data_IF_370467832130
#
_entry.id   IF_370467832130
#
_cell.length_a   1.000
_cell.length_b   1.000
_cell.length_c   1.000
_cell.angle_alpha   90.00
_cell.angle_beta   90.00
_cell.angle_gamma   90.00
#
_symmetry.space_group_name_H-M   'P 1'
#
loop_
_entity.id
_entity.type
_entity.pdbx_description
1 polymer ?
#
# COMPACT_ATOMS: atom_id res chain seq x y z
N UNK A 1 -14.16 12.48 -0.45
CA UNK A 1 -12.96 11.79 -0.08
C UNK A 1 -11.83 13.11 0.20
N UNK A 2 -11.19 13.08 1.32
CA UNK A 2 -10.75 14.00 1.87
C UNK A 2 -9.47 14.21 1.18
N UNK A 3 -8.88 14.81 0.45
CA UNK A 3 -7.32 14.36 -0.38
C UNK A 3 -6.16 14.14 1.14
N UNK A 4 -6.69 15.32 1.65
CA UNK A 4 -5.20 14.96 2.84
C UNK A 4 -4.82 13.75 3.68
N UNK A 5 -6.43 12.90 4.08
CA UNK A 5 -6.17 11.82 4.33
C UNK A 5 -5.54 10.66 3.36
N UNK A 6 -5.79 10.58 2.51
CA UNK A 6 -5.10 9.59 1.26
C UNK A 6 -3.42 10.34 1.38
N UNK A 7 -3.62 11.23 1.35
CA UNK A 7 -1.58 12.08 1.26
C UNK A 7 -0.88 11.34 2.41
N UNK A 8 -1.90 11.57 3.92
CA UNK A 8 -1.16 11.58 4.87
C UNK A 8 -1.11 9.90 5.20
N UNK A 9 -2.08 9.23 4.65
CA UNK A 9 -1.91 7.06 5.06
C UNK A 9 -0.81 6.80 3.88
N UNK A 10 -0.16 7.40 2.50
CA UNK A 10 0.56 7.16 1.97
C UNK A 10 1.66 7.28 2.79
N UNK A 11 1.92 8.23 3.34
CA UNK A 11 3.21 8.82 4.38
C UNK A 11 3.34 7.86 5.45
N UNK A 12 2.25 7.65 5.97
CA UNK A 12 1.90 6.52 6.98
C UNK A 12 2.40 5.49 6.71
N UNK A 13 2.35 4.58 5.55
CA UNK A 13 2.72 3.44 5.57
C UNK A 13 3.75 3.25 4.91
N UNK A 14 4.42 4.78 4.55
CA UNK A 14 5.95 4.47 4.37
C UNK A 14 7.22 4.23 5.30
N UNK A 15 6.65 5.23 6.53
CA UNK A 15 7.06 5.70 7.57
C UNK A 15 7.39 4.57 8.50
N UNK A 16 6.32 3.38 8.38
CA UNK A 16 6.00 2.30 9.12
C UNK A 16 6.68 1.01 8.37
N UNK A 17 6.66 0.78 7.39
CA UNK A 17 7.39 -0.04 6.27
C UNK A 17 9.01 0.29 6.40
N UNK A 18 9.22 1.41 6.62
CA UNK A 18 10.70 2.32 7.08
C UNK A 18 11.45 1.81 8.23
N UNK A 19 10.46 1.53 9.25
CA UNK A 19 10.67 1.32 10.83
C UNK A 19 10.99 0.17 10.84
N UNK A 20 9.97 -0.47 10.16
CA UNK A 20 10.20 -2.43 10.15
C UNK A 20 11.34 -2.91 9.67
N UNK A 21 11.75 -2.29 8.26
CA UNK A 21 12.95 -2.79 7.85
C UNK A 21 14.24 -2.30 7.92
N UNK A 22 14.16 -1.52 8.53
CA UNK A 22 15.21 -0.33 9.09
C UNK A 22 15.48 -1.00 10.73
N UNK A 23 14.39 -1.89 11.53
CA UNK A 23 14.49 -3.90 12.40
C UNK A 23 15.31 -3.93 11.37
N UNK A 24 15.26 -5.05 10.84
CA UNK A 24 15.48 -5.96 10.16
C UNK A 24 16.97 -5.71 9.53
N UNK A 25 17.34 -4.73 9.24
CA UNK A 25 18.54 -4.19 8.78
C UNK A 25 19.56 -4.37 10.55
N UNK A 26 18.96 -3.41 11.13
CA UNK A 26 19.97 -3.27 12.81
C UNK A 26 19.77 -4.89 13.05
N UNK A 27 19.24 -5.94 13.08
CA UNK A 27 19.07 -7.36 13.21
C UNK A 27 20.10 -8.02 12.26
N UNK A 28 20.59 -7.49 11.36
CA UNK A 28 21.04 -7.91 10.20
C UNK A 28 20.26 -9.33 9.36
N UNK A 29 18.99 -9.36 9.63
CA UNK A 29 18.38 -10.15 8.62
C UNK A 29 17.71 -10.02 7.17
N UNK A 30 17.78 -8.90 7.15
CA UNK A 30 17.24 -7.66 5.81
C UNK A 30 17.88 -8.76 4.26
N UNK A 31 18.84 -9.60 4.05
CA UNK A 31 18.89 -10.05 2.83
C UNK A 31 18.38 -11.47 3.35
N UNK A 32 17.66 -12.12 4.25
CA UNK A 32 17.06 -13.38 4.05
C UNK A 32 15.55 -13.04 3.60
N UNK A 33 15.66 -14.44 2.54
CA UNK A 33 14.72 -14.16 1.58
C UNK A 33 13.11 -14.32 2.17
N UNK A 34 12.86 -15.19 3.42
CA UNK A 34 11.73 -14.93 4.24
C UNK A 34 11.40 -14.02 4.66
N UNK A 35 12.30 -12.95 5.16
CA UNK A 35 12.29 -11.24 5.31
C UNK A 35 11.75 -10.83 4.35
N UNK A 36 12.62 -10.65 3.15
CA UNK A 36 11.95 -10.20 1.69
C UNK A 36 10.41 -10.35 1.71
N UNK A 37 9.74 -11.79 1.94
CA UNK A 37 8.72 -12.09 1.72
C UNK A 37 7.48 -11.32 2.90
N UNK A 38 7.85 -11.52 3.73
CA UNK A 38 7.51 -11.07 4.64
C UNK A 38 7.09 -9.70 4.91
N UNK A 39 7.87 -8.56 4.77
CA UNK A 39 8.04 -7.47 4.44
C UNK A 39 7.19 -7.20 3.32
N UNK A 40 6.68 -7.73 2.12
CA UNK A 40 5.96 -7.49 1.34
C UNK A 40 4.34 -7.63 1.93
N UNK A 41 4.44 -8.35 2.48
CA UNK A 41 2.78 -8.98 3.09
C UNK A 41 2.73 -8.05 3.98
N UNK A 42 3.40 -7.86 5.01
CA UNK A 42 3.34 -6.58 6.21
C UNK A 42 2.89 -5.57 5.24
N UNK A 43 3.60 -5.11 3.97
CA UNK A 43 3.05 -3.54 3.44
C UNK A 43 1.70 -3.45 2.86
N UNK A 44 1.48 -4.59 1.91
CA UNK A 44 0.48 -4.81 2.07
C UNK A 44 -0.94 -4.96 2.02
N UNK A 45 -0.63 -5.58 3.71
CA UNK A 45 -1.61 -5.39 4.91
C UNK A 45 -1.87 -4.41 5.46
N UNK A 46 -0.86 -3.38 5.69
CA UNK A 46 -1.14 -2.02 6.29
C UNK A 46 -1.76 -1.17 5.33
N UNK A 47 -1.37 -1.60 4.06
CA UNK A 47 -2.16 -0.81 3.22
C UNK A 47 -3.56 -1.30 3.12
N UNK A 48 -3.65 -2.38 3.09
CA UNK A 48 -5.86 -2.93 2.71
C UNK A 48 -6.08 -2.45 4.23
N UNK A 49 -5.39 -2.87 5.69
CA UNK A 49 -6.13 -2.04 6.82
C UNK A 49 -6.04 -0.31 6.63
N UNK A 50 -5.45 0.43 6.17
CA UNK A 50 -5.87 2.04 6.04
C UNK A 50 -6.58 1.82 4.90
N UNK A 51 -7.15 1.34 3.90
CA UNK A 51 -8.08 1.48 3.04
C UNK A 51 -9.08 1.43 3.56
N UNK A 52 -9.60 -0.10 4.41
CA UNK A 52 -10.57 0.00 4.78
C UNK A 52 -11.27 1.63 6.16
N UNK A 53 -10.36 2.41 6.07
CA UNK A 53 -11.04 3.63 6.84
C UNK A 53 -11.19 4.75 5.42
N UNK A 54 -10.70 4.93 4.25
CA UNK A 54 -10.37 5.54 3.31
C UNK A 54 -11.90 5.22 2.65
N UNK A 55 -12.33 4.01 2.96
CA UNK A 55 -13.50 3.27 2.24
C UNK A 55 -14.04 4.01 0.93
N UNK A 56 -13.09 3.64 0.02
CA UNK A 56 -13.22 3.88 -1.51
C UNK A 56 -14.39 3.37 -2.13
N UNK A 57 -15.11 4.48 -2.72
CA UNK A 57 -17.11 4.31 -3.10
C UNK A 57 -17.11 3.52 -4.59
N UNK A 58 -15.93 3.45 -5.61
CA UNK A 58 -15.56 2.56 -6.32
C UNK A 58 -14.11 2.07 -6.63
N UNK A 59 -13.65 1.00 -7.96
CA UNK A 59 -12.84 0.70 -8.61
C UNK A 59 -11.72 1.64 -8.64
N UNK A 60 -11.99 2.71 -9.59
CA UNK A 60 -11.60 3.66 -10.20
C UNK A 60 -10.87 4.78 -9.12
N UNK A 61 -11.88 4.82 -8.04
CA UNK A 61 -11.77 5.24 -6.40
C UNK A 61 -10.51 4.86 -5.83
N UNK A 62 -10.44 3.46 -5.77
CA UNK A 62 -9.21 2.57 -4.94
C UNK A 62 -8.26 2.69 -5.90
N UNK A 63 -8.30 2.23 -6.94
CA UNK A 63 -6.71 2.46 -8.18
C UNK A 63 -5.99 4.17 -7.78
N UNK A 64 -6.65 5.12 -7.92
CA UNK A 64 -6.64 6.33 -7.71
C UNK A 64 -5.80 6.22 -5.61
N UNK A 65 -6.33 5.99 -4.73
CA UNK A 65 -5.77 5.72 -3.87
C UNK A 65 -4.33 4.75 -3.97
N UNK A 66 -4.69 3.54 -4.50
CA UNK A 66 -3.17 2.71 -4.56
C UNK A 66 -2.29 4.04 -5.35
N UNK A 67 -2.41 4.44 -6.16
CA UNK A 67 -1.45 5.07 -6.72
C UNK A 67 -0.64 6.06 -6.44
N UNK A 68 -1.66 7.09 -5.47
CA UNK A 68 -1.37 8.06 -4.64
C UNK A 68 -0.59 7.81 -3.69
N UNK A 69 -0.81 6.45 -3.11
CA UNK A 69 0.35 6.34 -2.50
C UNK A 69 1.56 5.37 -2.66
N UNK A 70 1.37 4.61 -3.73
CA UNK A 70 2.83 4.19 -4.72
C UNK A 70 3.34 5.59 -4.86
N UNK A 71 3.07 6.38 -5.69
CA UNK A 71 3.93 7.74 -5.62
C UNK A 71 4.72 7.98 -4.87
N UNK A 72 3.43 8.39 -3.36
CA UNK A 72 4.65 8.99 -2.28
C UNK A 72 5.48 8.42 -1.69
N UNK A 73 5.31 7.14 -1.64
CA UNK A 73 5.95 5.85 -0.85
C UNK A 73 7.76 5.87 -1.90
N UNK A 74 7.33 5.86 -3.41
CA UNK A 74 8.65 6.22 -4.83
C UNK A 74 8.72 7.22 -4.37
N UNK A 75 8.89 8.34 -4.04
CA UNK A 75 9.29 9.71 -3.65
C UNK A 75 10.01 9.55 -2.77
N UNK A 76 9.31 9.37 -1.50
CA UNK A 76 10.41 9.13 -0.01
C UNK A 76 11.68 8.68 -0.54
N UNK A 77 10.90 6.95 -1.13
CA UNK A 77 12.20 6.11 -1.02
C UNK A 77 13.45 6.46 -2.22
N UNK A 78 13.13 6.95 -3.12
CA UNK A 78 14.49 7.95 -3.35
C UNK A 78 14.92 9.35 -3.19
N UNK A 79 14.12 10.02 -2.23
CA UNK A 79 15.07 11.55 -1.51
C UNK A 79 15.85 10.29 -0.76
N UNK A 80 15.33 9.40 -0.22
CA UNK A 80 16.44 8.75 1.06
C UNK A 80 17.47 7.48 0.46
N UNK A 81 16.66 6.93 -0.23
CA UNK A 81 17.89 5.81 -0.64
C UNK A 81 18.70 6.17 -1.69
N UNK A 82 18.70 7.05 -2.15
CA UNK A 82 19.91 8.07 -3.08
C UNK A 82 21.38 8.45 -2.10
N UNK A 83 20.96 8.30 -1.23
CA UNK A 83 22.40 8.56 0.00
C UNK A 83 22.74 7.75 0.50
N UNK A 84 21.66 6.50 0.69
CA UNK A 84 22.01 5.44 1.58
C UNK A 84 21.54 4.03 0.97
N UNK A 85 21.42 3.63 0.14
CA UNK A 85 21.06 2.14 -0.78
C UNK A 85 20.56 2.54 -2.23
N UNK A 86 21.32 2.94 -2.83
CA UNK A 86 21.43 3.02 -4.28
C UNK A 86 20.66 2.12 -5.17
N UNK A 87 21.16 1.28 -4.74
CA UNK A 87 20.24 -0.21 -5.34
C UNK A 87 19.27 -0.36 -4.81
N UNK A 88 18.18 -0.36 -3.87
CA UNK A 88 17.29 -0.21 -3.65
C UNK A 88 16.00 -1.02 -4.67
N UNK A 89 15.95 0.37 -5.79
CA UNK A 89 15.39 0.22 -7.03
C UNK A 89 15.51 -1.19 -8.13
N UNK A 90 16.68 -1.45 -7.77
CA UNK A 90 16.94 -2.52 -8.42
C UNK A 90 16.03 -4.15 -7.63
N UNK A 91 15.51 -4.17 -6.45
CA UNK A 91 14.98 -5.06 -6.05
C UNK A 91 13.71 -5.67 -6.02
N UNK A 92 13.67 -6.74 -6.24
CA UNK A 92 12.38 -7.26 -7.62
C UNK A 92 11.22 -6.75 -5.74
N UNK A 93 11.72 -7.35 -4.89
CA UNK A 93 10.91 -7.45 -3.56
C UNK A 93 10.30 -6.04 -3.18
N UNK A 94 10.87 -4.81 -3.59
CA UNK A 94 10.71 -3.06 -3.92
C UNK A 94 9.31 -3.59 -4.49
N UNK A 95 9.24 -3.27 -5.62
CA UNK A 95 8.51 -3.45 -6.53
C UNK A 95 6.95 -4.37 -6.59
N UNK A 96 7.29 -5.52 -6.15
CA UNK A 96 6.06 -6.13 -5.52
C UNK A 96 5.35 -5.92 -4.31
N UNK A 97 6.17 -4.87 -3.62
CA UNK A 97 5.78 -4.03 -2.10
C UNK A 97 4.46 -3.54 -2.82
N UNK A 98 5.84 -2.50 -3.68
CA UNK A 98 4.39 -1.44 -4.21
C UNK A 98 3.45 -1.84 -5.23
N UNK A 99 3.15 -3.11 -5.54
CA UNK A 99 2.48 -3.66 -6.34
C UNK A 99 1.55 -4.10 -5.53
N UNK A 100 1.42 -5.18 -4.61
CA UNK A 100 0.53 -4.98 -3.50
C UNK A 100 -0.18 -3.72 -2.83
N UNK A 101 0.61 -2.47 -2.02
CA UNK A 101 -0.20 -1.67 -2.10
C UNK A 101 -1.07 -0.62 -3.10
N UNK A 102 -0.29 -0.70 -3.95
CA UNK A 102 -1.19 -0.47 -5.16
C UNK A 102 -2.77 -1.24 -5.11
N UNK A 103 -2.88 -2.83 -4.75
CA UNK A 103 -4.10 -2.90 -5.24
C UNK A 103 -4.74 -3.54 -4.22
N UNK A 104 -4.09 -3.56 -2.95
CA UNK A 104 -4.81 -3.48 -1.55
C UNK A 104 -5.87 -2.46 -1.17
N UNK A 105 -6.37 -1.39 -2.00
CA UNK A 105 -7.33 -0.36 -1.72
C UNK A 105 -8.58 -1.18 -2.47
N UNK A 106 -8.25 -2.05 -3.72
CA UNK A 106 -9.27 -2.34 -4.60
C UNK A 106 -10.46 -3.64 -3.73
N UNK A 107 -9.84 -4.21 -2.90
CA UNK A 107 -10.06 -5.45 -1.83
C UNK A 107 -11.48 -4.60 -1.24
N UNK A 108 -11.21 -3.30 -0.77
CA UNK A 108 -12.28 -2.76 -0.02
C UNK A 108 -13.27 -1.84 -0.63
N UNK A 109 -13.33 -2.45 -2.06
CA UNK A 109 -14.69 -1.45 -2.73
C UNK A 109 -15.80 -2.55 -2.04
N UNK A 110 -16.53 -1.89 -1.74
CA UNK A 110 -17.73 -2.56 -1.68
C UNK A 110 -18.55 -2.99 -2.88
N UNK A 111 -18.74 -4.39 -3.35
CA UNK A 111 -19.53 -4.32 -4.39
C UNK A 111 -21.26 -3.87 -4.05
N UNK A 112 -21.65 -2.90 -4.71
CA UNK A 112 -22.71 -2.27 -5.13
C UNK A 112 -23.77 -4.15 -5.15
N UNK A 113 -24.68 -3.67 -3.97
CA UNK A 113 -25.56 -5.54 -4.59
C UNK A 113 -26.01 -5.11 -5.62
N UNK A 114 -25.70 -6.57 -6.47
CA UNK A 114 -26.77 -6.39 -7.49
C UNK A 114 -28.00 -7.03 -7.49
N UNK A 115 -29.03 -6.60 -7.25
CA UNK A 115 -30.15 -7.39 -6.93
C UNK A 115 -30.90 -7.05 -5.88
N UNK A 116 -31.73 -5.99 -5.57
CA UNK A 116 -32.88 -5.91 -4.91
C UNK A 116 -33.88 -4.73 -5.88
N UNK A 117 -34.24 -5.80 -7.33
CA UNK A 117 -35.32 -4.69 -8.27
C UNK A 117 -36.66 -5.79 -7.90
N UNK A 118 -37.00 -5.82 -6.70
CA UNK A 118 -38.18 -6.09 -6.16
C UNK A 118 -38.90 -5.49 -6.78
N UNK A 119 -39.65 -5.98 -8.16
CA UNK A 119 -40.96 -4.65 -8.61
C UNK A 119 -42.30 -5.49 -7.82
N UNK A 120 -42.46 -4.73 -6.75
CA UNK A 120 -43.68 -5.09 -6.15
C UNK A 120 -44.86 -4.38 -7.28
N UNK A 121 -45.55 -4.98 -8.13
CA UNK A 121 -46.28 -4.39 -8.55
C UNK A 121 -47.70 -5.02 -7.81
N UNK A 122 -48.29 -4.00 -7.36
CA UNK A 122 -49.41 -3.96 -6.73
C UNK A 122 -50.59 -3.23 -7.90
#
# INVERSE_FOLDING_TARGET
>A
MKYIKIIGYGGLIWVLMFAIMSAFVAFGVSDTLWVKIISIFIGGMIAFILAGLIKPASLAGALIVGLVWVVIGLALDFFISKYFAPDIFKMWNLWLGYFLTFIAPTLRVKKLAAGNSVTVFE
#
